data_IF_740837766202
#
_entry.id   IF_740837766202
#
_cell.length_a   1.000
_cell.length_b   1.000
_cell.length_c   1.000
_cell.angle_alpha   90.00
_cell.angle_beta   90.00
_cell.angle_gamma   90.00
#
_symmetry.space_group_name_H-M   'P 1'
#
loop_
_entity.id
_entity.type
_entity.pdbx_description
1 polymer ?
#
# COMPACT_ATOMS: atom_id res chain seq x y z
N UNK A 1 13.02 13.97 17.23
CA UNK A 1 11.89 13.99 18.07
C UNK A 1 10.51 14.23 17.38
N UNK A 2 9.28 13.79 18.52
CA UNK A 2 8.20 14.05 17.88
C UNK A 2 7.98 15.00 16.94
N UNK A 3 8.27 16.09 17.18
CA UNK A 3 8.66 17.04 15.77
C UNK A 3 8.85 16.17 14.46
N UNK A 4 9.99 16.00 14.23
CA UNK A 4 10.84 15.44 13.17
C UNK A 4 9.84 14.26 12.50
N UNK A 5 9.52 13.32 13.46
CA UNK A 5 8.52 12.42 12.78
C UNK A 5 7.11 12.99 12.26
N UNK A 6 6.52 13.54 12.80
CA UNK A 6 5.44 14.25 12.40
C UNK A 6 5.75 15.00 11.03
N UNK A 7 6.94 15.58 10.76
CA UNK A 7 7.07 15.98 9.65
C UNK A 7 6.93 15.30 8.26
N UNK A 8 8.30 13.94 9.18
CA UNK A 8 8.52 13.26 7.89
C UNK A 8 7.66 12.17 7.75
N UNK A 9 6.54 12.18 8.79
CA UNK A 9 5.15 11.55 7.85
C UNK A 9 3.97 12.11 7.12
N UNK A 10 4.25 13.94 6.84
CA UNK A 10 3.78 14.47 6.45
C UNK A 10 4.12 14.35 5.13
N UNK A 11 5.67 14.52 4.47
CA UNK A 11 6.44 14.60 3.85
C UNK A 11 6.02 13.57 3.06
N UNK A 12 6.17 11.89 2.90
CA UNK A 12 5.91 10.70 3.06
C UNK A 12 4.44 10.21 2.65
N UNK A 13 3.71 11.30 3.23
CA UNK A 13 2.09 11.18 2.82
C UNK A 13 1.93 11.97 1.65
N UNK A 14 2.55 13.15 1.47
CA UNK A 14 2.48 14.20 0.34
C UNK A 14 3.12 13.56 -1.07
N UNK A 15 4.60 13.04 -0.66
CA UNK A 15 5.30 12.73 -1.56
C UNK A 15 5.08 11.40 -2.33
N UNK A 16 3.72 10.32 -1.78
CA UNK A 16 3.45 9.11 -1.98
C UNK A 16 3.17 9.07 -3.72
N UNK A 17 3.22 7.94 -4.03
CA UNK A 17 1.96 8.08 -5.40
C UNK A 17 0.60 7.43 -4.64
N UNK A 18 0.23 8.70 -5.38
CA UNK A 18 -1.87 8.17 -4.96
C UNK A 18 -2.42 7.55 -6.19
N UNK A 19 -3.65 7.57 -5.89
CA UNK A 19 -4.82 7.08 -6.96
C UNK A 19 -5.12 8.16 -8.31
N UNK A 20 -4.90 7.66 -9.02
CA UNK A 20 -5.00 8.72 -10.36
C UNK A 20 -4.04 9.40 -10.91
N UNK A 21 -2.54 9.16 -9.93
CA UNK A 21 -1.28 10.03 -10.80
C UNK A 21 -0.74 8.96 -11.85
N UNK A 22 0.09 9.83 -12.69
CA UNK A 22 0.45 8.71 -13.98
C UNK A 22 1.62 7.95 -13.52
N UNK A 23 1.43 6.91 -13.81
CA UNK A 23 2.67 5.70 -13.51
C UNK A 23 2.43 4.89 -14.17
N UNK A 24 4.03 3.98 -14.41
CA UNK A 24 4.26 3.05 -15.21
C UNK A 24 3.82 1.76 -14.82
N UNK A 25 3.53 0.64 -15.53
CA UNK A 25 3.47 -0.14 -14.89
C UNK A 25 5.09 -1.01 -14.10
N UNK A 26 5.73 -0.85 -14.86
CA UNK A 26 7.14 -1.09 -14.33
C UNK A 26 7.32 -0.85 -12.93
N UNK A 27 7.15 1.08 -12.85
CA UNK A 27 7.33 1.74 -11.28
C UNK A 27 6.63 1.19 -10.70
N UNK A 28 5.07 0.89 -11.16
CA UNK A 28 4.14 0.17 -9.59
C UNK A 28 5.05 -0.76 -8.89
N UNK A 29 5.32 -1.90 -9.98
CA UNK A 29 5.83 -3.05 -9.57
C UNK A 29 7.25 -2.90 -8.65
N UNK A 30 7.91 -2.28 -9.34
CA UNK A 30 9.07 -2.21 -8.37
C UNK A 30 8.57 -1.29 -7.15
N UNK A 31 7.70 -0.29 -6.67
CA UNK A 31 7.30 0.38 -5.78
C UNK A 31 7.02 -0.84 -5.12
N UNK A 32 5.88 -1.67 -5.32
CA UNK A 32 5.56 -2.98 -4.58
C UNK A 32 6.73 -4.06 -3.92
N UNK A 33 7.82 -4.34 -5.13
CA UNK A 33 8.76 -5.31 -4.53
C UNK A 33 9.82 -4.28 -3.78
N UNK A 34 9.70 -3.39 -3.66
CA UNK A 34 10.18 -2.35 -2.65
C UNK A 34 10.01 -2.52 -1.09
N UNK A 35 8.25 -2.29 -1.20
CA UNK A 35 7.46 -2.25 -0.06
C UNK A 35 7.60 -4.10 0.74
N UNK A 36 7.62 -5.03 -0.39
CA UNK A 36 7.70 -6.37 0.25
C UNK A 36 8.77 -6.12 0.58
N UNK A 37 10.57 -5.94 -0.08
CA UNK A 37 11.35 -6.23 0.73
C UNK A 37 11.66 -5.64 2.13
N UNK A 38 11.21 -4.24 2.11
CA UNK A 38 11.06 -3.67 3.36
C UNK A 38 9.95 -4.23 4.85
N UNK A 39 9.75 -5.29 4.25
CA UNK A 39 8.33 -5.24 5.12
C UNK A 39 7.81 -4.71 5.43
N UNK A 40 6.93 -3.73 4.59
CA UNK A 40 6.13 -2.22 5.07
C UNK A 40 4.97 -2.99 5.04
N UNK A 41 4.21 -2.65 6.47
CA UNK A 41 2.69 -3.21 6.83
C UNK A 41 1.73 -1.78 6.66
N UNK A 42 2.21 -0.74 7.59
CA UNK A 42 1.19 0.14 7.46
C UNK A 42 2.39 1.28 7.20
N UNK A 43 1.51 2.69 6.40
CA UNK A 43 1.67 3.72 6.13
C UNK A 43 2.57 4.54 7.98
N UNK A 44 3.12 5.52 7.42
CA UNK A 44 3.57 6.38 8.84
C UNK A 44 2.14 6.78 9.77
N UNK A 45 0.83 6.92 9.12
CA UNK A 45 -0.09 7.15 9.80
C UNK A 45 -1.24 6.05 10.60
N UNK A 46 -0.24 5.13 10.06
CA UNK A 46 -0.99 3.44 10.50
C UNK A 46 -2.43 2.83 9.87
N UNK A 47 -2.42 3.49 8.45
CA UNK A 47 -3.37 2.37 7.27
C UNK A 47 -2.70 1.25 6.67
N UNK A 48 -3.20 -0.16 6.52
CA UNK A 48 -2.41 -0.94 5.89
C UNK A 48 -2.01 -0.76 4.83
N UNK A 49 -1.28 -0.90 4.15
CA UNK A 49 -0.44 -0.81 2.93
C UNK A 49 -0.54 -1.91 1.85
N UNK A 50 -1.25 -3.11 2.07
CA UNK A 50 -1.45 -4.10 1.74
C UNK A 50 -2.82 -4.94 2.73
N UNK A 51 -3.16 -5.84 1.78
CA UNK A 51 -4.01 -7.30 3.20
C UNK A 51 -4.36 -8.50 1.53
N UNK A 52 -4.62 -9.50 2.21
CA UNK A 52 -4.54 -10.73 1.60
C UNK A 52 -6.09 -10.70 1.30
N UNK A 53 -6.27 -11.12 -0.18
CA UNK A 53 -7.62 -11.53 -0.65
C UNK A 53 -7.61 -13.08 -1.39
N UNK A 54 -8.16 -14.12 -0.07
CA UNK A 54 -7.99 -15.45 -0.77
C UNK A 54 -8.99 -15.45 -1.49
N UNK A 55 -8.60 -16.49 -2.31
CA UNK A 55 -9.23 -16.71 -3.44
C UNK A 55 -10.78 -17.76 -3.20
N UNK A 56 -10.79 -18.12 -2.62
CA UNK A 56 -12.54 -18.24 -1.79
C UNK A 56 -13.05 -17.26 -1.45
N UNK A 57 -12.46 -16.73 -0.71
CA UNK A 57 -13.08 -14.99 -0.33
C UNK A 57 -13.66 -14.33 -1.40
N UNK A 58 -12.74 -14.27 -2.59
CA UNK A 58 -13.24 -13.70 -4.18
C UNK A 58 -14.23 -14.66 -4.32
N UNK A 59 -14.26 -16.04 -4.77
CA UNK A 59 -15.08 -16.63 -5.19
C UNK A 59 -16.65 -16.37 -4.57
N UNK A 60 -16.69 -15.98 -3.20
CA UNK A 60 -17.71 -16.22 -2.69
C UNK A 60 -18.79 -14.95 -2.67
N UNK A 61 -18.10 -13.45 -2.57
CA UNK A 61 -18.44 -12.78 -3.47
C UNK A 61 -18.61 -12.21 -4.65
N UNK A 62 -18.65 -13.49 -5.41
CA UNK A 62 -18.88 -13.64 -6.66
C UNK A 62 -20.33 -14.59 -6.52
N UNK A 63 -21.10 -15.08 -5.89
CA UNK A 63 -22.29 -15.84 -5.39
C UNK A 63 -21.56 -17.05 -5.74
N UNK A 64 -20.15 -17.67 -5.76
CA UNK A 64 -19.64 -18.68 -6.17
C UNK A 64 -18.87 -19.49 -5.20
N UNK A 65 -20.23 -20.29 -3.98
CA UNK A 65 -19.85 -21.44 -3.21
C UNK A 65 -19.31 -22.90 -3.90
N UNK A 66 -18.38 -23.28 -3.52
CA UNK A 66 -17.94 -24.73 -3.30
C UNK A 66 -18.43 -24.69 -2.28
#
# INVERSE_FOLDING_TARGET
TRKLDWLYHNIACRAAVKAGDPASPQELMDLVRRAERQDVRYCPHGRPVSFVLMRGELERRFGRSR
#
